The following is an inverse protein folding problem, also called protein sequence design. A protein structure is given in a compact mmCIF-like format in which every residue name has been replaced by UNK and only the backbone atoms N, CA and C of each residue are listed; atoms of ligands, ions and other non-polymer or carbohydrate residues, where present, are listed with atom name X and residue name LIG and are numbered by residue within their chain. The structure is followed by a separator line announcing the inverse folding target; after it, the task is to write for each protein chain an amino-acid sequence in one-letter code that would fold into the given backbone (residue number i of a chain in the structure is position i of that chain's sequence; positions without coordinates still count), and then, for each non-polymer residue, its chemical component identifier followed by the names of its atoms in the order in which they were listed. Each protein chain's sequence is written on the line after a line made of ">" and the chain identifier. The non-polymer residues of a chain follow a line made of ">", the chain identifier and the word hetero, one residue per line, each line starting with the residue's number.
data_IF_826793486021
#
_entry.id   IF_826793486021
#
_cell.length_a   1.000
_cell.length_b   1.000
_cell.length_c   1.000
_cell.angle_alpha   90.00
_cell.angle_beta   90.00
_cell.angle_gamma   90.00
#
_symmetry.space_group_name_H-M   'P 1'
#
loop_
_entity.id
_entity.type
_entity.pdbx_description
1 polymer ?
#
# COMPACT_ATOMS: atom_id res chain seq x y z
N UNK A 1 0.91 21.03 19.35
CA UNK A 1 2.59 21.41 19.76
C UNK A 1 2.27 22.88 20.39
N UNK A 2 2.43 23.04 21.82
CA UNK A 2 2.30 24.62 21.91
C UNK A 2 3.58 25.81 21.35
N UNK A 3 4.29 25.17 20.86
CA UNK A 3 6.00 25.41 20.32
C UNK A 3 6.76 25.43 19.16
N UNK A 4 5.90 24.56 18.11
CA UNK A 4 6.15 24.28 17.06
C UNK A 4 5.44 24.48 15.93
N UNK A 5 5.60 25.21 15.30
CA UNK A 5 4.58 25.40 14.10
C UNK A 5 4.47 24.82 13.04
N UNK A 6 5.59 24.06 12.43
CA UNK A 6 5.43 23.50 11.33
C UNK A 6 5.38 21.80 11.57
N UNK A 7 4.89 21.08 13.24
CA UNK A 7 4.49 20.40 13.27
C UNK A 7 3.35 19.47 13.28
N UNK A 8 2.70 19.04 12.31
CA UNK A 8 1.47 18.35 12.15
C UNK A 8 1.31 17.18 12.63
N UNK A 9 0.89 16.55 13.85
CA UNK A 9 -0.09 15.50 14.34
C UNK A 9 -1.03 14.63 13.88
N UNK A 10 -1.02 13.69 13.62
CA UNK A 10 -2.50 13.58 13.29
C UNK A 10 -3.54 12.83 14.49
N UNK A 11 -3.50 13.73 15.52
CA UNK A 11 -4.25 13.85 16.89
C UNK A 11 -5.70 13.20 16.91
N UNK A 12 -6.73 13.81 15.91
CA UNK A 12 -7.48 13.10 16.29
C UNK A 12 -7.25 11.52 15.68
N UNK A 13 -7.07 10.88 14.76
CA UNK A 13 -6.58 9.11 14.28
C UNK A 13 -6.18 8.64 15.44
N UNK A 14 -5.23 9.50 16.36
CA UNK A 14 -4.56 9.10 17.59
C UNK A 14 -5.98 8.50 18.36
N UNK A 15 -6.64 9.53 18.96
CA UNK A 15 -7.75 9.93 19.66
C UNK A 15 -8.83 8.76 19.19
N UNK A 16 -9.10 8.47 17.99
CA UNK A 16 -9.73 7.28 17.57
C UNK A 16 -9.81 6.06 17.93
N UNK A 17 -7.79 5.92 17.88
CA UNK A 17 -7.67 4.74 17.87
C UNK A 17 -7.95 4.51 19.77
N UNK A 18 -7.91 5.28 20.38
CA UNK A 18 -8.13 5.42 21.60
C UNK A 18 -9.52 4.36 21.94
N UNK A 19 -10.65 5.75 21.39
CA UNK A 19 -11.64 5.12 21.85
C UNK A 19 -11.88 4.02 21.17
N UNK A 20 -11.68 3.43 20.17
CA UNK A 20 -11.99 1.91 19.37
C UNK A 20 -11.77 0.72 20.76
N UNK A 21 -10.32 1.36 21.36
CA UNK A 21 -10.00 -0.07 22.11
C UNK A 21 -11.05 -0.36 23.39
N UNK A 22 -11.79 1.15 23.97
CA UNK A 22 -13.00 1.24 24.82
C UNK A 22 -14.53 0.84 24.43
N UNK A 23 -14.66 0.55 23.05
CA UNK A 23 -15.71 0.01 22.55
C UNK A 23 -15.49 -1.36 22.58
N UNK A 24 -14.08 -1.80 22.36
CA UNK A 24 -13.85 -3.23 22.21
C UNK A 24 -14.06 -3.59 23.83
N UNK A 25 -13.28 -3.05 24.85
CA UNK A 25 -13.24 -3.46 26.18
C UNK A 25 -14.74 -3.72 26.57
N UNK A 26 -15.78 -3.59 26.18
CA UNK A 26 -17.06 -4.16 26.49
C UNK A 26 -17.52 -5.20 26.19
N UNK A 27 -16.65 -5.68 24.95
CA UNK A 27 -16.87 -6.96 24.74
C UNK A 27 -17.10 -8.36 25.44
N UNK A 28 -15.66 -8.21 25.98
CA UNK A 28 -15.42 -9.45 26.89
C UNK A 28 -16.73 -9.75 27.53
N UNK A 29 -16.88 -8.55 28.85
CA UNK A 29 -18.15 -8.64 29.80
C UNK A 29 -19.34 -8.83 29.58
N UNK A 30 -19.95 -8.23 27.69
CA UNK A 30 -20.85 -9.08 26.86
C UNK A 30 -21.15 -10.46 26.91
N UNK A 31 -20.17 -10.76 26.97
CA UNK A 31 -19.81 -12.07 26.48
C UNK A 31 -20.06 -13.03 27.80
N UNK A 32 -19.56 -12.55 28.75
CA UNK A 32 -19.40 -13.45 30.12
C UNK A 32 -20.93 -12.93 30.21
N UNK A 33 -21.81 -12.57 30.02
CA UNK A 33 -23.16 -12.18 30.39
C UNK A 33 -24.47 -12.97 30.05
N UNK A 34 -23.45 -13.41 29.03
CA UNK A 34 -24.78 -14.75 27.68
C UNK A 34 -24.72 -15.85 28.81
N UNK A 35 -24.06 -16.58 29.55
CA UNK A 35 -24.09 -17.83 30.31
C UNK A 35 -24.93 -17.74 31.53
N UNK A 36 -26.23 -16.93 31.54
CA UNK A 36 -27.06 -16.75 32.69
C UNK A 36 -27.97 -18.12 33.17
N UNK A 37 -27.90 -18.09 34.25
CA UNK A 37 -28.68 -19.76 35.11
C UNK A 37 -30.14 -19.65 34.83
N UNK A 38 -30.42 -20.90 34.56
CA UNK A 38 -32.20 -21.27 34.09
C UNK A 38 -32.60 -20.33 33.51
N UNK A 39 -33.46 -19.48 34.13
CA UNK A 39 -34.78 -18.75 33.20
C UNK A 39 -34.13 -17.58 33.55
N UNK A 40 -32.70 -17.09 33.77
CA UNK A 40 -32.46 -15.73 34.14
C UNK A 40 -31.63 -15.58 35.82
N UNK A 41 -30.46 -14.98 36.03
CA UNK A 41 -29.98 -14.64 37.15
C UNK A 41 -30.12 -12.69 36.56
N UNK A 42 -29.44 -11.96 37.60
CA UNK A 42 -29.18 -10.38 37.19
C UNK A 42 -27.99 -9.95 37.33
N UNK A 43 -26.97 -10.66 37.62
CA UNK A 43 -25.72 -10.51 37.48
C UNK A 43 -25.12 -9.59 36.06
N UNK A 44 -25.81 -9.74 34.94
CA UNK A 44 -25.79 -8.90 33.65
C UNK A 44 -25.86 -7.48 33.71
N UNK A 45 -27.03 -7.12 34.95
CA UNK A 45 -27.18 -5.61 35.00
C UNK A 45 -26.58 -4.55 35.25
N UNK A 46 -25.50 -4.98 36.30
CA UNK A 46 -24.54 -4.25 36.65
C UNK A 46 -23.78 -3.46 35.75
N UNK A 47 -23.17 -4.65 34.95
CA UNK A 47 -22.52 -4.46 33.95
C UNK A 47 -23.14 -3.96 32.92
N UNK A 48 -24.16 -4.31 32.49
CA UNK A 48 -24.98 -3.25 31.47
C UNK A 48 -25.34 -2.27 31.52
N UNK A 49 -25.39 -1.96 32.99
CA UNK A 49 -25.58 -0.33 33.23
C UNK A 49 -23.62 0.62 33.36
N UNK A 50 -23.22 -0.20 32.93
CA UNK A 50 -21.40 0.40 32.52
C UNK A 50 -21.55 0.39 31.12
N UNK A 51 -21.49 -0.96 30.10
CA UNK A 51 -21.22 -1.21 29.03
C UNK A 51 -22.00 -1.02 27.88
N UNK A 52 -23.12 -0.20 28.49
CA UNK A 52 -24.42 -0.18 27.57
C UNK A 52 -24.19 1.17 27.34
N UNK A 53 -24.73 2.65 28.74
CA UNK A 53 -23.68 3.70 28.01
C UNK A 53 -22.62 4.34 27.65
N UNK A 54 -21.82 3.60 28.37
CA UNK A 54 -20.24 4.02 27.84
C UNK A 54 -20.04 3.80 26.30
N UNK A 55 -20.36 2.18 26.06
CA UNK A 55 -20.13 2.02 24.21
C UNK A 55 -21.24 2.45 23.43
N UNK A 56 -22.05 2.65 23.81
CA UNK A 56 -22.67 4.00 22.76
C UNK A 56 -22.41 5.35 22.75
N UNK A 57 -22.13 5.77 23.74
CA UNK A 57 -21.73 7.07 23.65
C UNK A 57 -20.43 7.57 23.12
N UNK A 58 -19.55 6.93 23.60
CA UNK A 58 -17.83 6.66 22.95
C UNK A 58 -17.76 6.00 21.58
N UNK A 59 -19.13 5.29 20.49
CA UNK A 59 -19.05 4.75 19.71
C UNK A 59 -19.51 6.21 18.78
N UNK A 60 -20.81 6.61 18.93
CA UNK A 60 -21.16 8.21 18.69
C UNK A 60 -20.09 8.82 18.49
N UNK A 61 -19.65 9.13 19.30
CA UNK A 61 -18.38 10.17 19.42
C UNK A 61 -17.56 10.43 18.65
N UNK A 62 -17.23 8.70 18.20
CA UNK A 62 -15.99 8.42 17.42
C UNK A 62 -16.40 8.40 16.00
N UNK A 63 -17.85 7.99 15.73
CA UNK A 63 -18.17 8.06 14.49
C UNK A 63 -18.20 9.23 13.69
N UNK A 64 -19.23 10.63 14.29
CA UNK A 64 -18.99 11.94 14.70
C UNK A 64 -17.61 12.63 13.67
N UNK A 65 -16.82 12.22 14.98
CA UNK A 65 -15.21 12.26 14.80
C UNK A 65 -14.44 11.61 13.65
N UNK A 66 -14.90 10.59 13.04
CA UNK A 66 -13.90 9.90 12.14
C UNK A 66 -14.84 10.79 10.79
N UNK A 67 -16.09 10.88 10.40
CA UNK A 67 -16.56 11.52 9.48
C UNK A 67 -16.15 12.60 9.21
N UNK A 68 -15.76 13.71 10.21
CA UNK A 68 -15.28 14.86 10.20
C UNK A 68 -13.75 14.99 9.72
N UNK A 69 -12.64 13.80 10.18
CA UNK A 69 -11.80 13.44 9.81
C UNK A 69 -11.70 13.12 7.99
N UNK A 70 -12.38 12.46 7.33
CA UNK A 70 -12.73 12.19 6.40
C UNK A 70 -12.79 12.96 5.53
N UNK A 71 -14.06 13.66 5.95
CA UNK A 71 -14.56 15.06 5.09
C UNK A 71 -13.65 16.02 5.04
N UNK A 72 -12.41 16.34 5.84
CA UNK A 72 -11.51 17.60 5.94
C UNK A 72 -9.74 16.56 5.39
N UNK A 73 -10.22 15.60 5.45
CA UNK A 73 -8.57 14.68 4.57
C UNK A 73 -8.26 15.55 4.03
N UNK A 74 -6.57 16.22 3.68
CA UNK A 74 -6.43 16.79 2.87
C UNK A 74 -5.60 15.97 2.34
N UNK A 75 -5.14 15.71 1.10
CA UNK A 75 -5.07 14.50 -0.10
C UNK A 75 -3.85 15.20 -1.09
N UNK A 76 -2.41 14.81 -1.03
CA UNK A 76 -1.59 15.17 -1.80
C UNK A 76 -1.01 14.19 -2.64
N UNK A 77 -2.24 14.77 -4.13
CA UNK A 77 -1.82 13.67 -5.14
C UNK A 77 -0.45 14.19 -5.96
N UNK A 78 0.05 14.86 -5.68
CA UNK A 78 1.56 15.21 -6.38
C UNK A 78 2.23 14.45 -5.65
N UNK A 79 2.28 14.29 -4.44
CA UNK A 79 3.14 13.41 -3.01
C UNK A 79 2.87 11.95 -3.77
N UNK A 80 1.80 11.68 -4.16
CA UNK A 80 1.66 10.07 -4.18
C UNK A 80 2.03 9.82 -5.31
N UNK A 81 1.82 10.37 -5.94
CA UNK A 81 2.81 10.34 -7.80
C UNK A 81 4.07 10.32 -7.47
N UNK A 82 4.53 11.13 -7.08
CA UNK A 82 6.30 11.31 -6.34
C UNK A 82 6.68 10.35 -6.00
N UNK A 83 5.97 9.51 -4.89
CA UNK A 83 6.94 8.15 -3.98
C UNK A 83 6.33 6.84 -4.71
N UNK A 84 5.33 6.86 -5.67
CA UNK A 84 5.39 5.69 -6.35
C UNK A 84 6.64 5.88 -7.44
N UNK A 85 7.04 6.73 -7.60
CA UNK A 85 8.08 6.84 -9.22
C UNK A 85 9.51 7.13 -7.99
N UNK A 86 9.30 7.26 -6.92
CA UNK A 86 10.43 7.44 -6.25
C UNK A 86 11.78 5.51 -6.51
N UNK A 87 10.87 4.68 -6.62
CA UNK A 87 11.56 3.72 -6.83
C UNK A 87 11.80 2.73 -7.95
N UNK A 88 12.35 4.27 -8.58
CA UNK A 88 13.01 3.57 -10.06
C UNK A 88 11.91 3.23 -11.41
N UNK A 89 10.48 2.33 -11.10
CA UNK A 89 9.91 1.96 -11.94
C UNK A 89 9.46 0.40 -11.45
N UNK A 90 10.09 -0.15 -10.32
CA UNK A 90 9.94 -1.22 -9.85
C UNK A 90 8.57 -1.89 -9.85
N UNK A 91 7.41 -0.65 -9.54
CA UNK A 91 6.24 -1.48 -9.26
C UNK A 91 5.45 -2.28 -10.82
N UNK A 92 6.16 -1.59 -11.88
CA UNK A 92 5.93 -2.89 -13.62
C UNK A 92 6.59 -3.61 -13.49
N UNK A 93 7.56 -4.13 -12.43
CA UNK A 93 7.82 -5.52 -12.66
C UNK A 93 7.50 -6.97 -13.05
N UNK A 94 5.77 -6.83 -12.72
CA UNK A 94 5.20 -7.86 -13.10
C UNK A 94 4.26 -7.75 -14.10
N UNK A 95 4.44 -6.47 -14.52
CA UNK A 95 3.88 -6.46 -16.28
C UNK A 95 4.84 -6.33 -17.07
N UNK A 96 6.23 -6.10 -17.23
CA UNK A 96 7.10 -7.22 -17.60
C UNK A 96 7.09 -8.55 -17.38
N UNK A 97 7.11 -9.16 -16.44
CA UNK A 97 6.83 -10.28 -15.92
C UNK A 97 6.18 -11.25 -17.07
N UNK A 98 4.89 -10.69 -17.29
CA UNK A 98 3.87 -11.45 -17.77
C UNK A 98 3.77 -10.99 -19.12
N UNK A 99 4.15 -9.97 -19.41
CA UNK A 99 4.59 -9.84 -21.47
C UNK A 99 5.26 -10.64 -21.66
N UNK A 100 6.37 -10.81 -21.01
CA UNK A 100 7.54 -11.96 -21.21
C UNK A 100 6.94 -13.11 -21.29
N UNK A 101 6.10 -13.85 -20.59
CA UNK A 101 5.38 -14.94 -20.45
C UNK A 101 4.30 -15.08 -21.54
N UNK A 102 3.78 -13.91 -22.01
CA UNK A 102 2.91 -14.06 -23.05
C UNK A 102 3.40 -14.21 -24.66
N UNK A 103 5.03 -13.45 -24.47
CA UNK A 103 5.81 -13.80 -25.76
C UNK A 103 6.59 -14.76 -25.82
N UNK A 104 6.33 -15.91 -24.89
CA UNK A 104 7.08 -17.53 -25.10
C UNK A 104 7.83 -17.54 -24.18
N UNK A 105 8.60 -16.79 -23.23
CA UNK A 105 9.39 -17.05 -22.43
C UNK A 105 9.02 -18.12 -21.19
N UNK A 106 9.44 -19.20 -20.76
CA UNK A 106 9.16 -19.78 -19.43
C UNK A 106 8.91 -19.00 -18.25
N UNK A 107 8.09 -18.91 -17.09
CA UNK A 107 7.95 -18.52 -16.03
C UNK A 107 9.12 -18.23 -15.02
N UNK A 108 9.81 -19.25 -15.64
CA UNK A 108 10.92 -19.06 -14.58
C UNK A 108 12.22 -18.46 -15.06
N UNK A 109 12.35 -18.26 -16.64
CA UNK A 109 13.38 -17.76 -17.01
C UNK A 109 12.67 -15.75 -17.09
N UNK A 110 11.72 -15.68 -17.43
CA UNK A 110 10.66 -14.41 -16.99
C UNK A 110 11.64 -13.99 -15.77
N UNK A 111 10.98 -14.82 -14.69
CA UNK A 111 11.40 -14.03 -13.66
C UNK A 111 12.72 -13.67 -13.43
N UNK A 112 14.19 -14.97 -13.46
CA UNK A 112 15.46 -14.78 -13.22
C UNK A 112 15.51 -13.28 -14.15
N UNK A 113 15.03 -12.92 -15.82
CA UNK A 113 15.38 -11.91 -16.01
C UNK A 113 14.64 -10.37 -14.98
N UNK A 114 13.11 -10.42 -14.70
CA UNK A 114 13.04 -9.65 -14.17
C UNK A 114 13.48 -9.08 -13.12
N UNK A 115 14.07 -10.87 -12.13
CA UNK A 115 14.41 -10.17 -10.63
C UNK A 115 15.75 -9.57 -10.90
N UNK A 116 17.09 -10.53 -11.83
CA UNK A 116 18.34 -9.52 -11.87
C UNK A 116 18.58 -8.42 -12.20
N UNK A 117 17.22 -7.71 -13.17
CA UNK A 117 17.08 -6.27 -13.60
C UNK A 117 16.69 -5.35 -12.34
N UNK A 118 15.68 -5.80 -11.14
CA UNK A 118 15.45 -5.32 -10.52
C UNK A 118 16.42 -5.44 -9.49
N UNK A 119 17.05 -6.07 -8.87
CA UNK A 119 18.31 -5.66 -7.78
C UNK A 119 19.04 -5.37 -8.32
N UNK A 120 19.26 -4.88 -9.27
CA UNK A 120 20.29 -3.62 -9.83
C UNK A 120 19.60 -2.35 -9.51
N UNK A 121 18.25 -2.39 -9.63
CA UNK A 121 17.47 -0.93 -9.48
C UNK A 121 17.42 -0.53 -7.89
N UNK A 122 17.57 -1.77 -7.20
CA UNK A 122 17.51 -1.45 -6.04
C UNK A 122 19.37 -0.91 -5.45
N UNK A 123 20.16 -1.95 -6.09
CA UNK A 123 22.15 -1.31 -5.68
C UNK A 123 21.91 0.22 -6.52
N UNK A 124 21.50 0.87 -7.42
CA UNK A 124 21.72 2.18 -7.68
C UNK A 124 21.11 2.97 -6.85
N UNK A 125 20.33 3.03 -6.38
CA UNK A 125 19.79 3.01 -4.58
C UNK A 125 20.63 3.26 -3.81
N UNK A 126 21.85 2.12 -3.55
CA UNK A 126 22.87 2.30 -2.47
C UNK A 126 22.87 1.16 -2.11
N UNK A 127 21.58 0.34 -1.95
CA UNK A 127 20.92 -0.95 -1.26
C UNK A 127 21.10 -2.15 -2.18
N UNK A 128 21.58 -3.14 -1.19
CA UNK A 128 21.59 -4.16 -2.03
C UNK A 128 20.91 -5.07 -0.71
N UNK A 129 19.70 -6.16 -1.66
CA UNK A 129 18.64 -6.72 -0.53
C UNK A 129 19.49 -7.55 -0.36
N UNK A 130 20.49 -8.53 -0.44
CA UNK A 130 21.08 -9.78 -0.13
C UNK A 130 21.67 -9.40 0.91
N UNK A 131 22.69 -8.15 0.87
CA UNK A 131 23.73 -7.42 1.70
C UNK A 131 23.11 -6.53 2.75
N UNK A 132 21.79 -5.88 2.89
CA UNK A 132 21.41 -5.13 3.29
C UNK A 132 22.41 -4.25 4.45
N UNK A 133 23.35 -4.82 4.96
CA UNK A 133 23.87 -3.59 6.08
C UNK A 133 25.36 -3.60 5.25
N UNK A 134 25.19 -3.63 4.34
CA UNK A 134 26.77 -3.06 3.63
C UNK A 134 26.51 -2.02 2.41
N UNK A 135 27.73 -1.56 2.24
CA UNK A 135 27.39 -0.75 1.02
C UNK A 135 27.35 -1.73 -0.17
N UNK A 136 26.65 -0.70 -0.90
CA UNK A 136 26.12 -1.54 -2.27
C UNK A 136 27.34 -1.34 -3.36
N UNK A 137 28.28 -2.31 -4.06
CA UNK A 137 29.05 -2.04 -4.62
C UNK A 137 28.72 -2.17 -6.22
N UNK A 138 28.60 -1.27 -6.80
CA UNK A 138 28.39 -0.81 -7.78
C UNK A 138 29.55 -0.40 -9.13
N UNK A 139 28.60 -0.70 -10.16
CA UNK A 139 29.35 -0.77 -11.38
C UNK A 139 29.04 0.85 -12.18
N UNK A 140 29.65 0.74 -13.75
CA UNK A 140 29.69 2.42 -13.97
C UNK A 140 28.03 2.40 -14.61
N UNK A 141 27.28 1.17 -14.94
CA UNK A 141 25.62 1.22 -15.17
C UNK A 141 25.09 1.42 -14.09
N UNK A 142 25.14 0.94 -12.94
CA UNK A 142 24.45 1.39 -12.09
C UNK A 142 24.19 2.94 -11.21
N UNK A 143 25.52 3.40 -11.39
CA UNK A 143 25.48 4.76 -11.84
C UNK A 143 25.07 5.47 -12.86
N UNK A 144 25.03 5.37 -13.83
CA UNK A 144 24.42 5.68 -15.03
C UNK A 144 22.91 5.75 -14.77
N UNK A 145 22.31 4.47 -14.43
CA UNK A 145 20.81 4.37 -13.94
C UNK A 145 20.28 5.39 -12.78
N UNK A 146 21.24 5.82 -11.73
CA UNK A 146 20.92 7.05 -10.92
C UNK A 146 20.43 8.07 -11.93
N UNK A 147 20.83 8.68 -13.57
CA UNK A 147 20.63 9.55 -13.82
C UNK A 147 18.80 9.42 -14.52
N UNK A 148 18.50 8.56 -14.66
CA UNK A 148 16.86 8.43 -15.31
C UNK A 148 15.99 8.25 -13.93
N UNK A 149 14.64 8.19 -14.56
CA UNK A 149 13.35 8.60 -13.38
C UNK A 149 13.16 7.08 -12.97
N UNK A 150 13.28 6.30 -14.61
CA UNK A 150 12.77 4.86 -14.48
C UNK A 150 14.21 3.62 -15.23
N UNK A 151 14.49 3.32 -13.78
CA UNK A 151 15.86 2.30 -13.91
C UNK A 151 15.83 1.62 -14.11
N UNK A 152 14.29 0.93 -13.98
CA UNK A 152 13.88 -0.38 -14.06
C UNK A 152 13.85 -0.61 -15.83
N UNK A 153 13.62 0.10 -16.50
CA UNK A 153 13.39 0.48 -17.83
C UNK A 153 15.04 0.30 -18.50
N UNK A 154 15.76 1.46 -18.00
CA UNK A 154 17.18 1.89 -18.32
C UNK A 154 17.85 0.13 -18.52
N UNK A 155 18.05 -0.77 -17.01
CA UNK A 155 18.48 -2.03 -16.83
C UNK A 155 18.08 -2.57 -17.96
N UNK A 156 16.96 -3.18 -18.06
CA UNK A 156 15.78 -3.51 -18.87
C UNK A 156 16.25 -3.95 -20.75
N UNK A 157 16.62 -2.25 -20.94
CA UNK A 157 16.51 -1.91 -21.93
C UNK A 157 18.69 -2.28 -22.46
N UNK A 158 19.73 -2.17 -21.42
CA UNK A 158 21.01 -3.10 -21.33
C UNK A 158 20.53 -4.37 -21.43
N UNK A 159 19.80 -5.59 -21.09
CA UNK A 159 19.98 -6.83 -20.77
C UNK A 159 19.66 -7.19 -21.90
N UNK A 160 21.40 -8.04 -22.42
CA UNK A 160 21.32 -8.72 -23.92
C UNK A 160 20.43 -10.05 -23.59
N UNK A 161 20.33 -10.58 -22.24
CA UNK A 161 19.28 -11.96 -22.78
C UNK A 161 17.92 -11.75 -22.79
N UNK A 162 17.76 -10.46 -22.64
CA UNK A 162 16.02 -9.52 -23.33
C UNK A 162 16.02 -9.57 -24.03
N UNK A 163 16.94 -8.95 -24.92
CA UNK A 163 17.07 -8.62 -26.81
C UNK A 163 17.43 -9.93 -27.52
N UNK A 164 17.11 -10.53 -27.23
CA UNK A 164 17.09 -12.00 -27.96
C UNK A 164 15.93 -12.97 -28.09
N UNK A 165 15.27 -12.32 -27.34
CA UNK A 165 13.62 -12.91 -26.65
C UNK A 165 12.83 -12.47 -27.03
N UNK A 166 13.01 -10.90 -27.32
CA UNK A 166 11.49 -9.83 -27.28
C UNK A 166 12.22 -8.58 -28.01
N UNK A 167 11.45 -8.49 -29.10
CA UNK A 167 11.39 -7.22 -29.83
C UNK A 167 11.57 -5.80 -28.86
N UNK A 168 12.86 -5.10 -28.33
CA UNK A 168 12.74 -3.60 -28.16
C UNK A 168 11.83 -2.90 -28.10
N UNK A 169 11.07 -2.56 -29.37
CA UNK A 169 10.10 -1.74 -29.93
C UNK A 169 8.47 -2.20 -29.13
N UNK A 170 8.62 -3.36 -28.60
CA UNK A 170 7.17 -4.28 -27.93
C UNK A 170 7.77 -3.77 -26.33
N UNK A 171 9.06 -3.77 -26.36
CA UNK A 171 9.32 -3.19 -24.43
C UNK A 171 9.49 -2.20 -24.21
N UNK A 172 9.70 -1.59 -25.05
CA UNK A 172 9.59 0.22 -24.92
C UNK A 172 7.41 0.55 -25.14
N UNK A 173 6.98 -0.07 -26.08
CA UNK A 173 5.51 0.13 -25.92
C UNK A 173 5.00 -0.50 -24.79
N UNK A 174 5.40 -1.27 -24.09
CA UNK A 174 4.47 -1.91 -22.37
C UNK A 174 5.09 -0.32 -21.34
N UNK A 175 6.13 -0.30 -21.49
CA UNK A 175 6.78 0.50 -20.96
C UNK A 175 6.20 2.59 -20.67
N UNK A 176 6.54 2.50 -22.11
CA UNK A 176 5.55 3.47 -22.88
C UNK A 176 3.89 3.84 -21.74
N UNK A 177 3.52 2.66 -21.98
CA UNK A 177 2.46 2.68 -21.31
C UNK A 177 2.01 2.84 -19.91
N UNK A 178 1.25 4.22 -19.94
CA UNK A 178 1.11 4.91 -18.08
C UNK A 178 0.38 3.54 -17.82
N UNK A 179 1.44 3.40 -16.49
CA UNK A 179 1.42 2.15 -15.76
C UNK A 179 -0.20 2.80 -14.70
N UNK A 180 -0.34 3.65 -14.39
CA UNK A 180 -1.61 4.22 -14.04
C UNK A 180 -2.69 3.91 -14.43
N UNK A 181 -2.86 3.96 -15.62
CA UNK A 181 -4.30 3.53 -16.43
C UNK A 181 -4.08 1.91 -16.22
N UNK A 182 -3.34 1.30 -16.52
CA UNK A 182 -3.54 -0.06 -16.73
C UNK A 182 -3.78 -0.83 -15.49
N UNK A 183 -3.66 -0.04 -14.06
CA UNK A 183 -3.57 -0.51 -12.68
C UNK A 183 -4.97 0.34 -12.28
N UNK A 184 -5.69 0.96 -13.12
CA UNK A 184 -7.19 1.69 -12.70
C UNK A 184 -8.08 1.39 -13.86
N UNK A 185 -8.22 0.94 -14.76
CA UNK A 185 -8.91 0.58 -15.94
C UNK A 185 -9.96 -0.07 -15.48
N UNK A 186 -10.41 -0.87 -14.41
CA UNK A 186 -11.30 -1.07 -13.40
C UNK A 186 -11.86 -0.29 -12.45
N UNK A 187 -11.70 0.81 -12.25
CA UNK A 187 -11.93 1.46 -10.66
C UNK A 187 -13.65 1.89 -11.08
N UNK A 188 -13.80 2.39 -12.03
CA UNK A 188 -15.59 2.70 -12.58
C UNK A 188 -16.28 1.15 -12.27
N UNK A 189 -15.78 -0.04 -12.61
CA UNK A 189 -16.62 -1.18 -12.85
C UNK A 189 -16.56 -1.48 -11.14
N UNK A 190 -15.65 -1.10 -10.35
CA UNK A 190 -15.96 -1.43 -9.16
C UNK A 190 -16.63 -0.03 -7.78
N UNK A 191 -16.78 1.05 -8.68
CA UNK A 191 -17.49 1.91 -8.07
C UNK A 191 -18.87 2.08 -8.70
N UNK A 192 -19.30 1.51 -9.60
CA UNK A 192 -20.53 1.30 -10.04
C UNK A 192 -21.24 -0.17 -8.98
N UNK A 193 -20.05 -0.92 -9.10
CA UNK A 193 -20.59 -2.08 -7.47
C UNK A 193 -21.24 -1.67 -6.28
N UNK A 194 -20.36 -0.73 -6.19
CA UNK A 194 -20.14 -0.34 -4.24
C UNK A 194 -21.38 1.10 -4.43
N UNK A 195 -21.36 1.99 -5.62
CA UNK A 195 -22.31 3.40 -5.51
C UNK A 195 -23.41 3.47 -6.22
N UNK A 196 -23.32 2.17 -7.32
CA UNK A 196 -24.60 1.87 -8.48
C UNK A 196 -24.44 2.91 -9.28
N UNK A 197 -25.31 2.98 -10.54
CA UNK A 197 -24.92 4.13 -11.35
C UNK A 197 -25.03 5.21 -11.12
N UNK A 198 -23.89 6.18 -10.80
CA UNK A 198 -24.46 7.88 -10.44
C UNK A 198 -25.38 8.88 -11.33
#
# INVERSE_FOLDING_TARGET
>A
SSAMPHKRNPILTENLTGLARIVRAAVVPALENVALWHERDISHSSVERMIGPDATVTLDFALNRLASVIAKLVVYPENMAKHMNEFGGIHDAQRVLLFLTQNGVSREDAYKIVQRNAMRVWKSFGIDPDSPNEAAELDDLDREAASHDNRLFFFLSKDEGLAEVVNPNDLAALLDEDSISYHTKHVDTIFERVFGES
#
